data_IF_047823138201
#
_entry.id   IF_047823138201
#
_cell.length_a   1.000
_cell.length_b   1.000
_cell.length_c   1.000
_cell.angle_alpha   90.00
_cell.angle_beta   90.00
_cell.angle_gamma   90.00
#
_symmetry.space_group_name_H-M   'P 1'
#
loop_
_entity.id
_entity.type
_entity.pdbx_description
1 polymer ?
#
# COMPACT_ATOMS: atom_id res chain seq x y z
N UNK A 1 -6.51 -3.01 -4.12
CA UNK A 1 -6.98 -1.66 -4.61
C UNK A 1 -6.77 -1.64 -5.89
N UNK A 2 -7.30 -0.60 -6.69
CA UNK A 2 -7.57 -0.21 -7.74
C UNK A 2 -6.66 0.82 -8.17
N UNK A 3 -5.88 2.08 -7.20
CA UNK A 3 -4.68 2.57 -7.11
C UNK A 3 -4.58 2.98 -6.29
N UNK A 4 -2.71 2.46 -5.92
CA UNK A 4 -2.00 2.53 -4.56
C UNK A 4 -1.27 4.24 -4.49
N UNK A 5 -1.66 4.76 -5.36
CA UNK A 5 -1.02 6.11 -4.87
C UNK A 5 -1.54 6.99 -4.41
N UNK A 6 -3.20 6.64 -4.48
CA UNK A 6 -4.35 7.40 -3.42
C UNK A 6 -4.14 6.57 -2.53
N UNK A 7 -4.20 5.26 -2.20
CA UNK A 7 -4.15 4.65 -0.57
C UNK A 7 -2.90 5.12 -0.24
N UNK A 8 -1.89 5.07 -0.49
CA UNK A 8 -0.35 5.45 0.06
C UNK A 8 -0.96 6.99 0.91
N UNK A 9 -1.25 7.51 0.12
CA UNK A 9 -1.99 9.53 0.06
C UNK A 9 -2.75 9.28 1.39
N UNK A 10 -4.20 8.29 1.15
CA UNK A 10 -4.76 7.80 2.82
C UNK A 10 -4.57 7.89 3.79
N UNK A 11 -3.57 6.86 4.04
CA UNK A 11 -3.31 6.26 4.69
C UNK A 11 -2.23 6.99 5.36
N UNK A 12 -1.24 7.40 4.79
CA UNK A 12 -0.36 8.55 5.34
C UNK A 12 -0.80 10.03 5.99
N UNK A 13 -2.09 10.04 4.92
CA UNK A 13 -2.81 11.63 5.72
C UNK A 13 -3.59 11.27 7.06
N UNK A 14 -3.93 9.89 7.24
CA UNK A 14 -4.42 9.91 8.84
C UNK A 14 -3.47 9.53 9.78
N UNK A 15 -2.30 9.85 8.94
CA UNK A 15 -0.93 8.87 10.11
C UNK A 15 -0.39 7.96 10.15
N UNK A 16 -1.16 7.30 9.56
CA UNK A 16 -0.17 5.87 9.60
C UNK A 16 1.33 6.08 8.89
N UNK A 17 2.00 5.24 9.89
CA UNK A 17 3.36 4.92 9.31
C UNK A 17 3.46 3.85 8.08
N UNK A 18 3.82 4.91 6.76
CA UNK A 18 3.91 4.06 5.33
C UNK A 18 4.98 3.81 5.04
N UNK A 19 5.15 2.44 4.24
CA UNK A 19 6.53 2.59 3.39
C UNK A 19 6.38 3.07 2.29
N UNK A 20 7.18 3.72 1.25
CA UNK A 20 7.14 3.82 -0.15
C UNK A 20 6.39 2.95 -0.81
N UNK A 21 5.88 3.15 -1.89
CA UNK A 21 5.55 2.41 -2.74
C UNK A 21 6.61 2.21 -3.93
N UNK A 22 6.47 0.10 -3.68
CA UNK A 22 7.50 -0.63 -4.29
C UNK A 22 6.75 -1.23 -5.48
N UNK A 23 7.54 -1.10 -6.49
CA UNK A 23 6.82 -1.52 -7.82
C UNK A 23 7.54 -2.99 -8.09
N UNK A 24 6.69 -3.74 -8.51
CA UNK A 24 7.09 -4.90 -8.44
C UNK A 24 6.03 -5.73 -10.21
N UNK A 25 6.91 -6.32 -10.78
CA UNK A 25 6.54 -7.10 -11.96
C UNK A 25 5.06 -7.56 -12.18
N UNK A 26 4.47 -8.05 -10.52
CA UNK A 26 3.16 -8.40 -10.16
C UNK A 26 2.22 -7.77 -9.78
N UNK A 27 2.77 -6.41 -9.57
CA UNK A 27 1.97 -5.37 -8.60
C UNK A 27 2.73 -4.24 -8.13
N UNK A 28 1.99 -3.44 -7.47
CA UNK A 28 2.20 -2.04 -6.45
C UNK A 28 1.99 -3.05 -5.32
N UNK A 29 2.98 -2.04 -4.15
CA UNK A 29 2.55 -2.56 -2.84
C UNK A 29 3.25 -1.06 -1.50
N UNK A 30 2.48 -1.15 -0.71
CA UNK A 30 2.54 -0.39 0.13
C UNK A 30 2.50 -1.02 1.76
N UNK A 31 3.44 -0.75 2.43
CA UNK A 31 3.10 -1.89 3.89
C UNK A 31 3.04 -0.63 4.86
N UNK A 32 2.26 -1.38 5.62
CA UNK A 32 2.51 -0.92 7.13
C UNK A 32 2.46 -1.49 8.52
N UNK A 33 2.15 -1.38 9.26
CA UNK A 33 2.08 -1.68 10.65
C UNK A 33 1.25 -1.28 10.95
N UNK A 34 -0.12 -1.89 12.53
CA UNK A 34 -1.23 -1.16 12.96
C UNK A 34 -0.11 -1.52 14.64
N UNK A 35 -1.25 -0.68 15.15
CA UNK A 35 -0.68 -0.69 16.67
C UNK A 35 -0.55 -1.87 17.42
N UNK A 36 -1.18 -2.74 16.82
CA UNK A 36 -1.21 -3.86 17.71
C UNK A 36 0.12 -4.68 17.08
N UNK A 37 1.16 -4.46 16.05
CA UNK A 37 2.19 -4.74 15.74
C UNK A 37 2.04 -5.99 14.59
N UNK A 38 0.79 -6.28 14.14
CA UNK A 38 0.41 -6.80 12.80
C UNK A 38 1.25 -6.05 11.73
N UNK A 39 1.65 -6.52 10.71
CA UNK A 39 2.11 -5.98 9.37
C UNK A 39 1.12 -6.59 8.62
N UNK A 40 0.58 -5.22 7.28
CA UNK A 40 -0.16 -4.94 6.20
C UNK A 40 0.59 -4.86 5.19
N UNK A 41 0.23 -5.70 4.20
CA UNK A 41 0.43 -4.93 2.71
C UNK A 41 -0.58 -4.54 1.68
N UNK A 42 -0.41 -3.52 1.33
CA UNK A 42 -1.73 -3.05 0.41
C UNK A 42 -1.10 -3.05 -0.53
N UNK A 43 -2.01 -4.42 -1.85
CA UNK A 43 -1.41 -4.50 -3.26
C UNK A 43 -2.46 -4.13 -4.12
N UNK A 44 -2.00 -2.91 -5.14
CA UNK A 44 -2.53 -3.12 -6.61
C UNK A 44 -1.88 -3.81 -7.26
N UNK A 45 -3.06 -4.52 -8.52
CA UNK A 45 -2.75 -5.63 -8.98
C UNK A 45 -2.98 -5.18 -10.11
N UNK A 46 -1.82 -5.35 -11.33
CA UNK A 46 -1.95 -5.18 -12.72
C UNK A 46 -2.87 -5.01 -13.77
N UNK A 47 -3.27 -4.38 -14.24
CA UNK A 47 -5.19 -4.65 -15.08
C UNK A 47 -4.44 -6.13 -16.02
N UNK A 48 -5.64 -6.62 -16.09
CA UNK A 48 -5.43 -8.11 -16.61
C UNK A 48 -6.18 -7.33 -17.51
N UNK A 49 -5.77 -7.75 -18.97
CA UNK A 49 -6.59 -7.28 -20.38
C UNK A 49 -7.95 -8.38 -20.11
#
# INVERSE_FOLDING_TARGET
VPDIEKAHQELAGRGVDVSGIEDLAWGRFVYFSDPDGNKWSVQQVPKRN
#
